data_IF_937573009175
#
_entry.id   IF_937573009175
#
_cell.length_a   1.000
_cell.length_b   1.000
_cell.length_c   1.000
_cell.angle_alpha   90.00
_cell.angle_beta   90.00
_cell.angle_gamma   90.00
#
_symmetry.space_group_name_H-M   'P 1'
#
loop_
_entity.id
_entity.type
_entity.pdbx_description
1 polymer ?
#
# COMPACT_ATOMS: atom_id res chain seq x y z
N UNK A 1 -34.04 16.80 12.65
CA UNK A 1 -33.13 16.31 12.59
C UNK A 1 -31.97 16.41 12.52
N UNK A 2 -31.25 17.15 13.59
CA UNK A 2 -29.62 17.43 13.69
C UNK A 2 -28.46 16.24 13.83
N UNK A 3 -27.43 16.61 13.35
CA UNK A 3 -26.50 15.40 13.01
C UNK A 3 -25.06 16.01 14.42
N UNK A 4 -24.80 15.13 14.94
CA UNK A 4 -23.61 15.84 15.82
C UNK A 4 -22.00 15.24 15.91
N UNK A 5 -21.18 15.68 15.40
CA UNK A 5 -19.89 15.83 15.54
C UNK A 5 -19.37 14.93 16.50
N UNK A 6 -18.79 13.90 16.52
CA UNK A 6 -18.60 12.72 17.45
C UNK A 6 -17.13 13.26 18.01
N UNK A 7 -16.59 14.51 17.10
CA UNK A 7 -15.23 14.74 18.12
C UNK A 7 -15.10 16.17 19.30
N UNK A 8 -16.21 16.91 18.61
CA UNK A 8 -15.97 18.19 19.59
C UNK A 8 -17.47 18.29 20.04
N UNK A 9 -18.87 17.45 19.78
CA UNK A 9 -20.13 17.47 20.17
C UNK A 9 -20.85 18.61 19.41
N UNK A 10 -20.44 19.32 18.87
CA UNK A 10 -20.78 20.19 17.72
C UNK A 10 -22.23 19.72 17.16
N UNK A 11 -23.61 20.65 16.90
CA UNK A 11 -24.24 19.88 16.35
C UNK A 11 -24.45 20.77 14.37
N UNK A 12 -25.46 20.20 13.61
CA UNK A 12 -24.79 20.62 12.19
C UNK A 12 -26.82 20.17 11.87
N UNK A 13 -27.00 21.09 10.96
CA UNK A 13 -28.33 21.04 10.27
C UNK A 13 -28.69 19.98 9.37
N UNK A 14 -27.04 19.58 8.71
CA UNK A 14 -27.26 19.01 7.44
C UNK A 14 -25.68 17.92 7.00
N UNK A 15 -25.77 16.65 6.34
CA UNK A 15 -24.61 15.93 6.48
C UNK A 15 -23.96 16.95 5.81
N UNK A 16 -24.12 17.69 5.11
CA UNK A 16 -22.82 18.45 4.06
C UNK A 16 -22.19 19.89 5.25
N UNK A 17 -22.73 19.95 5.75
CA UNK A 17 -22.22 21.12 6.91
C UNK A 17 -21.33 19.88 7.90
N UNK A 18 -21.71 18.92 8.65
CA UNK A 18 -20.89 17.95 9.68
C UNK A 18 -19.55 17.58 8.49
N UNK A 19 -19.56 17.63 7.15
CA UNK A 19 -18.61 16.71 6.75
C UNK A 19 -17.62 18.09 6.16
N UNK A 20 -18.02 19.12 5.95
CA UNK A 20 -16.97 20.84 6.07
C UNK A 20 -16.85 20.96 6.99
N UNK A 21 -17.07 20.53 8.36
CA UNK A 21 -16.51 21.08 9.70
C UNK A 21 -15.35 19.94 10.07
N UNK A 22 -16.03 18.74 10.06
CA UNK A 22 -15.23 17.74 10.23
C UNK A 22 -13.76 18.02 9.40
N UNK A 23 -13.89 18.48 8.04
CA UNK A 23 -12.93 18.37 7.39
C UNK A 23 -11.87 19.85 7.51
N UNK A 24 -12.50 21.20 7.66
CA UNK A 24 -11.63 22.56 8.30
C UNK A 24 -11.18 22.30 9.87
N UNK A 25 -12.59 21.65 11.00
CA UNK A 25 -11.48 21.56 12.32
C UNK A 25 -11.25 20.76 12.63
N UNK A 26 -11.23 19.28 11.88
CA UNK A 26 -10.53 17.87 12.07
C UNK A 26 -9.79 17.31 11.11
N UNK A 27 -8.97 17.56 10.46
CA UNK A 27 -8.07 17.98 8.94
C UNK A 27 -6.85 16.97 9.08
N UNK A 28 -6.87 16.54 10.91
CA UNK A 28 -5.83 15.22 10.97
C UNK A 28 -6.18 14.35 11.82
N UNK A 29 -8.00 13.85 11.34
CA UNK A 29 -8.33 12.47 12.03
C UNK A 29 -8.09 11.19 12.39
N UNK A 30 -6.48 11.33 13.00
CA UNK A 30 -6.38 10.27 14.03
C UNK A 30 -7.22 9.44 14.77
N UNK A 31 -8.11 10.30 15.55
CA UNK A 31 -8.98 9.94 16.54
C UNK A 31 -10.34 9.39 15.84
N UNK A 32 -10.08 8.05 16.32
CA UNK A 32 -11.61 7.12 16.16
C UNK A 32 -12.22 7.05 17.39
N UNK A 33 -13.41 7.50 17.25
CA UNK A 33 -14.32 7.78 18.40
C UNK A 33 -14.55 6.32 19.23
N UNK A 34 -15.00 5.01 18.52
CA UNK A 34 -15.47 3.48 18.94
C UNK A 34 -14.08 3.15 19.06
N UNK A 35 -12.86 3.49 19.21
CA UNK A 35 -11.98 2.85 19.01
C UNK A 35 -11.85 1.66 20.41
N UNK A 36 -12.27 2.25 21.57
CA UNK A 36 -12.37 1.43 22.84
C UNK A 36 -13.61 0.27 22.49
N UNK A 37 -14.36 0.45 21.66
CA UNK A 37 -15.11 -1.06 21.08
C UNK A 37 -14.47 -1.94 20.39
N UNK A 38 -12.93 -1.58 19.87
CA UNK A 38 -12.74 -2.40 18.61
C UNK A 38 -11.65 -3.52 19.76
N UNK A 39 -12.34 -4.73 19.30
CA UNK A 39 -11.28 -5.67 19.73
C UNK A 39 -9.91 -6.24 19.39
N UNK A 40 -8.91 -5.90 20.37
CA UNK A 40 -7.98 -6.94 19.63
C UNK A 40 -7.81 -7.85 18.49
N UNK A 41 -7.63 -8.19 17.34
CA UNK A 41 -7.56 -9.60 16.86
C UNK A 41 -6.24 -10.46 16.87
N UNK A 42 -6.59 -11.58 17.21
CA UNK A 42 -5.73 -12.81 16.93
C UNK A 42 -4.74 -12.85 16.44
N UNK A 43 -3.51 -13.00 16.71
CA UNK A 43 -2.62 -13.30 16.28
C UNK A 43 -2.72 -14.11 14.81
N UNK A 44 -3.48 -15.04 14.66
CA UNK A 44 -3.78 -15.88 13.71
C UNK A 44 -4.62 -15.19 12.85
N UNK A 45 -5.59 -14.10 12.87
CA UNK A 45 -6.87 -14.05 12.51
C UNK A 45 -5.59 -12.65 11.56
N UNK A 46 -4.41 -11.83 11.93
CA UNK A 46 -3.28 -11.09 11.87
C UNK A 46 -2.61 -11.87 10.40
N UNK A 47 -2.15 -12.58 10.96
CA UNK A 47 -1.48 -13.73 10.12
C UNK A 47 -2.66 -14.21 8.41
N UNK A 48 -3.60 -14.28 8.97
CA UNK A 48 -4.56 -14.91 7.72
C UNK A 48 -4.91 -13.32 7.12
N UNK A 49 -5.30 -12.66 7.33
CA UNK A 49 -5.50 -11.44 6.44
C UNK A 49 -3.88 -10.59 5.71
N UNK A 50 -2.68 -10.56 6.64
CA UNK A 50 -1.21 -10.26 5.41
C UNK A 50 -1.19 -11.05 4.79
N UNK A 51 -1.65 -12.45 4.71
CA UNK A 51 -1.01 -13.99 3.89
C UNK A 51 -2.40 -13.09 2.43
N UNK A 52 -3.81 -13.07 2.77
CA UNK A 52 -4.56 -12.81 1.86
C UNK A 52 -3.67 -11.30 1.00
N UNK A 53 -3.47 -10.11 1.94
CA UNK A 53 -2.79 -9.43 1.06
C UNK A 53 -1.74 -9.59 -0.03
N UNK A 54 -0.61 -10.39 0.82
CA UNK A 54 0.21 -10.84 -0.21
C UNK A 54 -0.02 -11.04 -1.99
N UNK A 55 -1.22 -12.54 -1.65
CA UNK A 55 -1.53 -12.92 -2.18
C UNK A 55 -2.38 -12.64 -3.20
N UNK A 56 -3.31 -11.53 -2.46
CA UNK A 56 -3.77 -10.65 -3.64
C UNK A 56 -3.16 -9.81 -4.82
N UNK A 57 -1.96 -9.21 -3.82
CA UNK A 57 -0.72 -8.28 -4.68
C UNK A 57 -0.29 -8.86 -5.48
N UNK A 58 -0.04 -10.40 -5.41
CA UNK A 58 1.23 -11.12 -6.29
C UNK A 58 0.60 -11.41 -7.67
N UNK A 59 -1.09 -11.83 -7.41
CA UNK A 59 -1.77 -12.14 -8.34
C UNK A 59 -2.06 -10.94 -9.20
N UNK A 60 -1.57 -9.86 -9.03
CA UNK A 60 -1.65 -8.29 -10.14
C UNK A 60 -0.38 -8.40 -10.15
N UNK A 61 0.60 -9.20 -10.35
CA UNK A 61 2.09 -8.93 -10.51
C UNK A 61 1.99 -9.68 -11.52
N UNK A 62 1.99 -8.82 -12.95
CA UNK A 62 1.83 -9.74 -14.00
C UNK A 62 3.80 -9.76 -15.05
N UNK A 63 4.19 -10.28 -15.50
CA UNK A 63 5.44 -10.73 -16.20
C UNK A 63 5.54 -9.55 -17.89
N UNK A 64 4.52 -9.26 -18.28
CA UNK A 64 4.31 -8.97 -19.64
C UNK A 64 3.97 -6.97 -19.47
N UNK A 65 4.35 -6.49 -20.54
CA UNK A 65 4.41 -4.93 -20.64
C UNK A 65 2.95 -4.51 -20.55
N UNK A 66 2.06 -5.50 -20.80
CA UNK A 66 0.25 -5.33 -20.63
C UNK A 66 -0.34 -5.34 -19.08
N UNK A 67 0.89 -5.91 -18.20
CA UNK A 67 0.75 -6.03 -16.90
C UNK A 67 1.04 -4.84 -16.17
N UNK A 68 1.69 -4.28 -16.68
CA UNK A 68 2.13 -3.26 -15.94
C UNK A 68 0.68 -1.86 -15.83
N UNK A 69 1.58 -0.98 -14.92
CA UNK A 69 0.12 0.48 -14.45
C UNK A 69 -0.91 0.15 -13.46
N UNK A 70 -1.43 0.97 -12.98
CA UNK A 70 -2.41 0.61 -11.86
C UNK A 70 -3.32 -0.17 -11.07
N UNK A 71 -2.88 -0.87 -10.62
CA UNK A 71 -4.08 -1.82 -9.90
C UNK A 71 -4.46 -1.31 -8.46
N UNK A 72 -5.73 -2.37 -8.73
CA UNK A 72 -6.56 -2.16 -7.64
C UNK A 72 -7.05 -3.86 -6.99
N UNK A 73 -6.78 -4.18 -6.18
CA UNK A 73 -7.50 -5.23 -5.16
C UNK A 73 -8.25 -4.94 -3.91
N UNK A 74 -8.94 -6.10 -4.11
CA UNK A 74 -9.87 -6.07 -2.43
C UNK A 74 -10.26 -7.27 -2.32
N UNK A 75 -10.63 -7.08 -0.55
CA UNK A 75 -11.28 -7.96 0.18
C UNK A 75 -12.16 -7.60 1.02
N UNK A 76 -13.54 -8.54 0.37
CA UNK A 76 -15.07 -8.52 0.75
C UNK A 76 -14.99 -8.67 2.49
N UNK A 77 -15.56 -8.53 3.51
CA UNK A 77 -15.91 -8.60 5.00
C UNK A 77 -14.93 -8.94 6.02
N UNK A 78 -13.56 -8.05 5.46
CA UNK A 78 -12.54 -7.35 6.37
C UNK A 78 -12.40 -6.86 7.43
N UNK A 79 -12.13 -7.32 8.64
CA UNK A 79 -12.51 -6.42 9.89
C UNK A 79 -12.02 -5.61 10.07
N UNK A 80 -12.59 -4.49 10.36
CA UNK A 80 -12.29 -2.94 10.95
C UNK A 80 -11.03 -3.12 12.01
N UNK A 81 -11.37 -4.05 13.13
CA UNK A 81 -10.22 -3.89 13.89
C UNK A 81 -8.98 -4.34 13.69
N UNK A 82 -8.79 -5.52 12.33
CA UNK A 82 -7.25 -5.99 11.78
C UNK A 82 -7.41 -4.66 11.21
N UNK A 83 -7.42 -4.49 10.46
CA UNK A 83 -7.12 -3.03 9.38
C UNK A 83 -6.58 -1.76 10.20
N UNK A 84 -7.20 -1.57 11.43
CA UNK A 84 -6.73 -0.49 12.35
C UNK A 84 -5.59 -0.66 13.38
N UNK A 85 -5.68 -2.22 13.82
CA UNK A 85 -4.71 -2.87 14.13
C UNK A 85 -3.10 -2.58 13.39
N UNK A 86 -3.23 -2.89 11.93
CA UNK A 86 -2.09 -2.80 11.13
C UNK A 86 -1.45 -2.04 10.81
N UNK A 87 -2.59 -0.89 10.90
CA UNK A 87 -2.34 0.84 10.33
C UNK A 87 -2.09 1.73 10.97
N UNK A 88 -2.71 1.54 12.39
CA UNK A 88 -2.97 3.16 13.38
C UNK A 88 -1.80 3.76 13.95
N UNK A 89 -0.32 2.90 14.18
CA UNK A 89 0.77 3.37 14.05
C UNK A 89 1.40 4.29 12.51
N UNK A 90 1.15 3.86 11.65
CA UNK A 90 1.47 4.91 10.55
C UNK A 90 1.34 6.31 10.25
N UNK A 91 2.12 7.13 9.90
CA UNK A 91 1.98 8.66 10.00
C UNK A 91 1.05 8.81 8.95
N UNK A 92 0.71 8.54 7.97
CA UNK A 92 -0.27 8.38 6.97
C UNK A 92 -1.87 8.09 7.29
N UNK A 93 -2.12 7.33 8.44
CA UNK A 93 -3.43 6.87 8.99
C UNK A 93 -4.38 8.22 9.27
N UNK A 94 -5.06 8.05 8.64
CA UNK A 94 -6.65 8.69 8.54
C UNK A 94 -7.96 8.31 8.71
N UNK A 95 -8.66 8.64 9.28
CA UNK A 95 -9.67 8.00 9.61
C UNK A 95 -10.88 9.37 9.21
N UNK A 96 -11.68 8.78 8.06
CA UNK A 96 -12.93 9.86 8.19
C UNK A 96 -14.46 9.42 9.34
N UNK A 97 -14.87 9.99 9.85
CA UNK A 97 -16.10 9.51 10.68
C UNK A 97 -17.33 9.27 10.09
N UNK A 98 -17.80 10.59 8.91
CA UNK A 98 -19.05 10.39 8.35
C UNK A 98 -18.76 9.59 7.45
N UNK A 99 -17.96 9.01 6.59
CA UNK A 99 -17.63 8.03 5.60
C UNK A 99 -17.93 6.65 6.25
N UNK A 100 -17.42 6.44 7.36
CA UNK A 100 -16.59 5.32 7.95
C UNK A 100 -16.20 4.72 7.64
N UNK A 101 -14.59 5.26 7.04
CA UNK A 101 -13.39 5.12 6.31
C UNK A 101 -12.09 5.38 6.73
N UNK A 102 -11.15 4.30 6.56
CA UNK A 102 -9.52 4.44 6.99
C UNK A 102 -9.16 4.67 5.87
N UNK A 103 -8.06 5.16 5.85
CA UNK A 103 -7.01 5.15 4.32
C UNK A 103 -5.62 4.85 5.08
N UNK A 104 -5.00 4.34 4.88
CA UNK A 104 -2.79 4.37 5.21
C UNK A 104 -2.41 4.67 3.89
N UNK A 105 -1.45 5.50 3.33
CA UNK A 105 -0.49 5.54 2.52
C UNK A 105 1.14 5.60 2.78
N UNK A 106 1.53 5.04 1.53
CA UNK A 106 3.26 4.27 1.85
C UNK A 106 3.50 5.23 0.19
N UNK A 107 4.85 5.62 0.35
CA UNK A 107 5.53 6.30 -0.42
C UNK A 107 6.67 6.39 -0.58
N UNK A 108 7.46 5.96 -1.32
CA UNK A 108 9.29 6.11 -1.64
C UNK A 108 9.45 4.96 -1.02
N UNK A 109 11.28 4.37 -0.73
CA UNK A 109 11.46 3.41 -0.58
C UNK A 109 11.51 3.17 0.93
N UNK A 110 11.51 3.60 2.06
CA UNK A 110 11.43 3.94 3.31
C UNK A 110 9.91 3.39 3.72
N UNK A 111 8.88 3.70 2.91
CA UNK A 111 7.67 3.27 3.15
C UNK A 111 7.08 2.20 2.76
N UNK A 112 8.32 1.64 1.42
CA UNK A 112 8.61 -0.08 1.18
C UNK A 112 9.06 -1.01 2.32
N UNK A 113 9.96 -0.64 2.57
CA UNK A 113 10.46 -1.02 3.72
C UNK A 113 9.44 -1.14 5.50
N UNK A 114 8.90 -0.17 5.51
CA UNK A 114 7.89 -0.28 6.08
C UNK A 114 6.97 -1.26 5.90
N UNK A 115 6.70 -1.23 4.54
CA UNK A 115 4.99 -2.54 4.25
C UNK A 115 6.04 -3.78 4.58
N UNK A 116 6.98 -3.76 4.32
CA UNK A 116 7.64 -5.20 5.01
C UNK A 116 7.42 -6.01 6.00
N UNK A 117 7.94 -5.08 6.56
CA UNK A 117 7.19 -5.49 8.63
C UNK A 117 5.96 -4.92 8.68
N UNK A 118 5.01 -4.53 8.21
CA UNK A 118 3.68 -4.49 8.17
C UNK A 118 3.09 -6.17 7.59
N UNK A 119 3.79 -6.54 6.86
CA UNK A 119 2.86 -7.23 6.23
C UNK A 119 3.68 -8.72 6.85
N UNK A 120 4.80 -8.79 7.42
CA UNK A 120 5.21 -9.69 7.63
C UNK A 120 5.95 -10.53 6.47
N UNK A 121 6.39 -9.89 5.38
CA UNK A 121 7.27 -10.95 4.30
C UNK A 121 8.23 -10.04 3.44
N UNK A 122 9.34 -10.27 3.41
CA UNK A 122 10.45 -9.38 2.40
C UNK A 122 10.03 -9.60 1.00
N UNK A 123 9.93 -10.41 0.53
CA UNK A 123 9.60 -10.40 -0.97
C UNK A 123 8.46 -10.11 -1.30
N UNK A 124 7.35 -9.37 -0.45
CA UNK A 124 6.06 -9.06 -0.58
C UNK A 124 5.59 -8.35 -2.06
N UNK A 125 6.62 -7.29 -2.61
CA UNK A 125 6.24 -6.77 -3.45
C UNK A 125 6.92 -6.80 -4.79
N UNK A 126 7.66 -8.10 -5.06
CA UNK A 126 8.50 -8.61 -6.45
C UNK A 126 7.60 -10.15 -6.46
N UNK A 127 7.51 -10.26 -7.55
CA UNK A 127 7.34 -12.11 -8.36
C UNK A 127 7.87 -12.14 -9.12
N UNK A 128 8.34 -13.39 -9.23
CA UNK A 128 9.37 -13.97 -10.51
C UNK A 128 8.23 -15.37 -11.16
N UNK A 129 8.75 -15.08 -12.41
CA UNK A 129 8.48 -15.96 -13.45
C UNK A 129 9.04 -16.91 -12.91
N UNK A 130 8.69 -18.50 -12.42
CA UNK A 130 9.98 -19.41 -12.66
C UNK A 130 10.77 -20.04 -13.76
N UNK A 131 9.96 -19.75 -15.49
CA UNK A 131 10.57 -19.74 -16.53
C UNK A 131 11.43 -18.72 -16.72
N UNK A 132 10.35 -17.24 -17.43
CA UNK A 132 11.42 -16.58 -18.12
C UNK A 132 12.72 -15.85 -17.04
N UNK A 133 12.32 -16.22 -15.90
CA UNK A 133 13.00 -14.81 -15.17
C UNK A 133 12.35 -13.77 -14.73
N UNK A 134 11.73 -13.13 -15.99
CA UNK A 134 11.04 -12.09 -16.01
C UNK A 134 10.35 -11.65 -14.40
N UNK A 135 10.68 -10.32 -13.68
CA UNK A 135 9.89 -9.99 -12.37
C UNK A 135 9.15 -8.90 -12.53
N UNK A 136 7.84 -9.01 -11.99
CA UNK A 136 6.64 -8.12 -11.71
C UNK A 136 7.07 -7.20 -10.32
N UNK A 137 6.88 -6.12 -10.55
CA UNK A 137 7.43 -5.51 -9.24
C UNK A 137 6.30 -4.51 -8.79
N UNK A 138 5.63 -4.05 -7.48
CA UNK A 138 4.85 -3.36 -6.85
C UNK A 138 5.89 -1.59 -6.94
N UNK A 139 6.04 -0.71 -7.53
CA UNK A 139 6.60 0.32 -8.01
C UNK A 139 6.58 1.40 -6.81
N UNK A 140 7.46 1.51 -6.24
CA UNK A 140 7.44 3.13 -5.34
C UNK A 140 8.39 4.29 -5.64
N UNK A 141 9.56 4.10 -6.56
CA UNK A 141 10.34 4.57 -6.97
C UNK A 141 10.72 4.72 -8.25
N UNK A 142 10.71 5.43 -9.39
CA UNK A 142 10.99 5.39 -10.73
C UNK A 142 11.60 6.63 -11.01
N UNK A 143 12.41 7.19 -12.09
CA UNK A 143 13.68 8.40 -12.35
C UNK A 143 12.67 9.19 -11.83
N UNK A 144 11.77 9.37 -12.36
CA UNK A 144 10.66 10.67 -12.64
C UNK A 144 9.81 11.07 -11.32
N UNK A 145 9.22 9.66 -10.64
CA UNK A 145 8.27 10.08 -9.78
C UNK A 145 8.41 9.16 -8.67
N UNK A 146 7.91 9.30 -7.23
CA UNK A 146 7.49 8.79 -6.18
C UNK A 146 5.99 7.94 -6.29
N UNK A 147 5.74 6.53 -6.39
CA UNK A 147 4.66 6.10 -6.51
C UNK A 147 4.05 5.70 -5.16
N UNK A 148 2.75 6.07 -5.09
CA UNK A 148 2.13 5.50 -3.70
C UNK A 148 0.95 4.57 -3.47
N UNK A 149 1.98 3.49 -2.89
CA UNK A 149 0.61 2.39 -2.50
C UNK A 149 -0.35 2.82 -1.33
N UNK A 150 -1.86 2.76 -1.24
CA UNK A 150 -2.68 3.06 -0.56
C UNK A 150 -3.77 1.63 -0.02
N UNK A 151 -3.70 1.88 1.26
CA UNK A 151 -4.81 0.82 1.93
C UNK A 151 -6.00 2.04 2.18
N UNK A 152 -7.06 1.13 2.04
CA UNK A 152 -8.64 2.04 2.13
C UNK A 152 -9.53 0.99 3.16
N UNK A 153 -9.91 1.42 4.04
CA UNK A 153 -11.11 0.19 4.62
C UNK A 153 -12.43 1.25 4.02
N UNK A 154 -13.51 0.67 4.19
CA UNK A 154 -14.72 1.04 4.55
C UNK A 154 -15.71 0.35 4.82
N UNK A 155 -16.61 0.80 5.82
CA UNK A 155 -17.80 0.22 6.14
C UNK A 155 -19.17 -0.05 4.78
N UNK A 156 -19.53 -1.04 4.71
CA UNK A 156 -20.46 -0.93 3.63
C UNK A 156 -21.42 -1.82 4.15
N UNK A 157 -22.71 -1.41 3.81
CA UNK A 157 -24.09 -2.28 4.49
C UNK A 157 -25.18 -2.23 2.84
N UNK A 158 -25.69 -3.85 3.06
CA UNK A 158 -26.16 -4.54 2.29
C UNK A 158 -27.67 -4.56 2.94
N UNK A 159 -28.60 -4.21 2.15
CA UNK A 159 -29.85 -4.62 2.61
C UNK A 159 -31.09 -5.78 1.27
N UNK A 160 -31.51 -6.78 2.21
CA UNK A 160 -31.80 -7.89 1.55
C UNK A 160 -32.62 -8.45 2.39
N UNK A 161 -34.12 -8.85 1.61
CA UNK A 161 -35.35 -9.59 2.29
C UNK A 161 -34.97 -9.21 4.21
N UNK A 162 -35.15 -7.54 4.17
CA UNK A 162 -35.58 -7.64 5.68
C UNK A 162 -34.27 -7.70 6.77
N UNK A 163 -33.10 -8.31 6.23
CA UNK A 163 -31.96 -8.33 6.78
C UNK A 163 -31.25 -7.35 6.34
N UNK A 164 -30.40 -6.25 7.36
CA UNK A 164 -29.23 -5.64 6.73
C UNK A 164 -27.50 -6.73 7.27
N UNK A 165 -26.63 -6.71 6.36
CA UNK A 165 -25.67 -6.92 6.44
C UNK A 165 -24.46 -5.81 6.52
N UNK A 166 -23.95 -6.06 7.55
CA UNK A 166 -22.75 -4.56 7.61
C UNK A 166 -21.33 -5.62 7.60
N UNK A 167 -20.51 -5.61 6.70
CA UNK A 167 -19.19 -5.57 6.63
C UNK A 167 -18.65 -4.84 6.16
N UNK A 168 -16.80 -4.81 6.40
CA UNK A 168 -15.76 -3.97 5.92
C UNK A 168 -15.38 -4.45 4.58
N UNK A 169 -14.95 -3.89 3.22
CA UNK A 169 -14.29 -4.13 2.55
C UNK A 169 -12.79 -3.00 2.50
N UNK A 170 -11.61 -3.27 2.47
CA UNK A 170 -10.32 -3.29 2.39
C UNK A 170 -10.00 -3.29 0.99
N UNK A 171 -9.73 -1.82 0.13
CA UNK A 171 -9.22 -1.75 -1.08
C UNK A 171 -7.77 -1.20 -1.08
N UNK A 172 -6.79 -1.76 -1.31
CA UNK A 172 -5.96 -1.93 -1.83
C UNK A 172 -5.17 -1.17 -3.20
N UNK A 173 -4.31 0.20 -3.56
CA UNK A 173 -4.24 -0.06 -4.82
C UNK A 173 -2.79 0.87 -4.84
N UNK A 174 -2.34 0.21 -6.19
CA UNK A 174 -0.48 0.54 -5.97
C UNK A 174 -0.06 0.35 -7.66
N UNK A 175 0.82 1.06 -8.09
CA UNK A 175 1.07 0.91 -9.38
C UNK A 175 2.51 -0.16 -10.06
N UNK A 176 2.29 -1.11 -10.68
CA UNK A 176 3.02 -2.62 -11.06
C UNK A 176 3.75 -2.22 -12.41
N UNK A 177 5.10 -2.63 -12.41
CA UNK A 177 5.91 -3.00 -13.22
C UNK A 177 6.54 -4.10 -13.84
N UNK A 178 6.54 -4.00 -14.60
CA UNK A 178 7.33 -5.59 -15.20
C UNK A 178 8.78 -5.59 -15.89
N UNK A 179 9.99 -6.00 -15.36
CA UNK A 179 11.01 -5.91 -16.17
C UNK A 179 12.54 -7.19 -15.68
N UNK A 180 13.74 -7.52 -16.51
CA UNK A 180 14.40 -7.94 -16.11
C UNK A 180 15.52 -7.06 -15.23
N UNK A 181 15.59 -6.86 -14.51
CA UNK A 181 16.57 -6.23 -13.60
C UNK A 181 18.38 -7.06 -13.71
N UNK A 182 19.04 -6.23 -13.66
CA UNK A 182 20.52 -6.75 -13.43
C UNK A 182 20.93 -6.08 -12.07
N UNK A 183 21.69 -7.05 -10.97
CA UNK A 183 21.87 -6.49 -10.36
C UNK A 183 23.25 -5.89 -10.32
N UNK A 184 23.28 -4.80 -9.91
CA UNK A 184 24.84 -4.16 -9.81
C UNK A 184 26.15 -5.28 -10.17
N UNK A 185 26.18 -6.24 -9.11
CA UNK A 185 26.81 -7.47 -9.13
C UNK A 185 27.30 -8.31 -10.44
N UNK A 186 26.48 -8.28 -10.81
CA UNK A 186 25.78 -9.27 -12.74
C UNK A 186 26.67 -7.62 -13.59
N UNK A 187 26.41 -6.30 -13.48
CA UNK A 187 26.92 -5.75 -14.13
C UNK A 187 28.48 -5.17 -13.88
N UNK A 188 29.03 -5.76 -12.93
CA UNK A 188 30.61 -5.69 -12.35
C UNK A 188 30.95 -6.85 -12.86
N UNK A 189 30.31 -7.98 -13.01
CA UNK A 189 30.83 -9.33 -13.73
C UNK A 189 31.07 -8.55 -15.26
N UNK A 190 29.60 -7.92 -16.03
CA UNK A 190 30.16 -8.03 -17.46
C UNK A 190 31.16 -6.84 -17.54
N UNK A 191 31.58 -5.87 -16.63
CA UNK A 191 32.48 -4.54 -16.83
C UNK A 191 34.13 -5.44 -16.35
N UNK A 192 34.30 -6.27 -15.82
CA UNK A 192 35.09 -7.21 -15.46
C UNK A 192 35.46 -8.12 -16.81
N UNK A 193 34.71 -8.24 -17.22
CA UNK A 193 34.85 -9.35 -18.89
C UNK A 193 35.09 -8.59 -19.87
N UNK A 194 35.28 -6.94 -19.79
CA UNK A 194 35.78 -6.06 -20.64
C UNK A 194 37.02 -5.32 -20.47
N UNK A 195 37.47 -5.12 -19.34
CA UNK A 195 38.59 -4.08 -19.17
C UNK A 195 39.59 -4.91 -17.87
N UNK A 196 40.32 -5.22 -18.62
CA UNK A 196 41.33 -5.96 -18.24
C UNK A 196 42.24 -4.10 -18.67
N UNK A 197 42.74 -3.79 -17.08
CA UNK A 197 44.25 -2.68 -16.71
C UNK A 197 43.11 -1.41 -15.91
N UNK A 198 44.07 -1.66 -15.18
CA UNK A 198 44.47 -0.52 -13.97
C UNK A 198 43.55 -0.63 -12.42
N UNK A 199 44.43 -0.67 -11.49
CA UNK A 199 43.71 -0.41 -9.63
C UNK A 199 43.63 0.38 -9.43
N UNK A 200 42.76 -0.07 -7.98
CA UNK A 200 41.11 0.78 -7.68
C UNK A 200 41.45 2.07 -6.81
N UNK A 201 40.56 3.00 -6.06
CA UNK A 201 41.00 3.91 -5.66
C UNK A 201 39.56 3.47 -4.82
N UNK A 202 39.19 3.52 -3.17
CA UNK A 202 38.10 3.12 -2.30
C UNK A 202 37.78 4.54 -2.19
N UNK A 203 36.04 4.54 -2.27
CA UNK A 203 35.19 5.55 -1.42
C UNK A 203 33.73 4.89 -1.65
N UNK A 204 33.53 4.40 -0.60
CA UNK A 204 32.29 3.32 0.39
C UNK A 204 31.42 4.74 0.20
N UNK A 205 30.31 4.81 -0.52
CA UNK A 205 29.25 5.54 -0.05
C UNK A 205 27.85 4.61 -0.40
N UNK A 206 27.07 3.01 -0.53
CA UNK A 206 26.39 2.70 -0.84
C UNK A 206 24.73 3.78 -0.45
N UNK A 207 24.62 3.89 -1.63
CA UNK A 207 23.17 4.56 -2.00
C UNK A 207 22.81 3.64 -3.20
N UNK A 208 22.10 1.91 -2.93
CA UNK A 208 21.27 1.61 -4.01
C UNK A 208 20.24 2.36 -4.93
N UNK A 209 20.83 2.92 -5.69
CA UNK A 209 20.04 3.02 -7.09
C UNK A 209 19.21 2.45 -7.28
N UNK A 210 18.21 2.12 -7.59
CA UNK A 210 17.22 1.44 -8.11
C UNK A 210 17.41 2.21 -10.00
N UNK A 211 18.49 1.57 -10.56
CA UNK A 211 18.57 2.41 -12.35
C UNK A 211 17.50 1.52 -13.15
N UNK A 212 17.05 1.65 -13.41
CA UNK A 212 15.65 1.33 -14.51
C UNK A 212 16.21 2.02 -15.96
N UNK A 213 17.20 0.53 -16.63
CA UNK A 213 17.81 1.16 -17.70
C UNK A 213 16.53 1.88 -18.67
N UNK A 214 16.69 3.40 -19.06
CA UNK A 214 15.72 3.75 -20.33
C UNK A 214 15.68 2.73 -21.48
N UNK A 215 14.39 2.18 -21.76
CA UNK A 215 14.38 1.56 -22.85
C UNK A 215 14.76 2.84 -24.46
N UNK A 216 15.88 2.83 -24.64
CA UNK A 216 15.56 3.61 -25.85
C UNK A 216 15.00 3.24 -27.31
N UNK A 217 13.93 4.05 -27.19
CA UNK A 217 12.83 4.26 -28.39
C UNK A 217 13.40 3.66 -30.07
N UNK A 218 14.15 2.79 -30.00
CA UNK A 218 14.07 2.46 -31.90
C UNK A 218 12.52 2.14 -32.06
N UNK A 219 12.33 2.79 -32.69
CA UNK A 219 11.42 2.44 -34.09
C UNK A 219 11.95 1.87 -35.47
#
# INVERSE_FOLDING_TARGET
>A
MTLRCCLCQETFISRKLLLTHERTKHRNNKTIPHFHLLLRPSFEQLISYQDAFIILIKKRLGFNRHSVGTKRVLINVFPENVFVYLFQSEPSFRYNTVLRKYRCTFKGEVEEQRLKQILNYEHWSCRQDPITKTTGYVLFVNYEESHEVTFSWTQTKLVENNRTFQCGVVTCTFTTDSGEFVNENDEKKLQESESHITTPTTKNNQSQYRIILSRNNYS
#
